data_IF_845521111909
#
_entry.id   IF_845521111909
#
_cell.length_a   1.000
_cell.length_b   1.000
_cell.length_c   1.000
_cell.angle_alpha   90.00
_cell.angle_beta   90.00
_cell.angle_gamma   90.00
#
_symmetry.space_group_name_H-M   'P 1'
#
loop_
_entity.id
_entity.type
_entity.pdbx_description
1 polymer ?
#
# COMPACT_ATOMS: atom_id res chain seq x y z
N UNK A 1 6.12 -34.62 -1.91
CA UNK A 1 5.61 -33.88 -1.79
C UNK A 1 6.02 -32.65 -3.06
N UNK A 2 5.61 -32.07 -4.09
CA UNK A 2 6.21 -31.34 -4.98
C UNK A 2 6.34 -29.68 -4.25
N UNK A 3 7.44 -28.94 -4.73
CA UNK A 3 7.13 -27.55 -4.23
C UNK A 3 5.98 -26.64 -3.76
N UNK A 4 5.48 -26.01 -2.94
CA UNK A 4 4.41 -25.57 -3.16
C UNK A 4 4.50 -24.32 -3.99
N UNK A 5 3.39 -23.48 -4.15
CA UNK A 5 3.56 -22.26 -5.67
C UNK A 5 4.28 -21.20 -4.48
N UNK A 6 5.65 -20.47 -4.92
CA UNK A 6 5.95 -19.94 -4.24
C UNK A 6 5.56 -18.42 -4.33
N UNK A 7 4.82 -18.11 -5.35
CA UNK A 7 4.49 -16.88 -6.00
C UNK A 7 2.85 -16.07 -5.28
N UNK A 8 3.27 -15.38 -3.93
CA UNK A 8 2.22 -14.99 -3.07
C UNK A 8 1.83 -13.88 -3.69
N UNK A 9 0.35 -13.66 -3.54
CA UNK A 9 -0.10 -12.25 -4.44
C UNK A 9 -1.47 -12.14 -2.63
N UNK A 10 -2.09 -11.14 -2.79
CA UNK A 10 -3.56 -10.72 -2.00
C UNK A 10 -3.43 -10.21 -0.64
N UNK A 11 -2.08 -10.73 -0.03
CA UNK A 11 -1.58 -10.54 1.19
C UNK A 11 -0.33 -10.12 1.42
N UNK A 12 -0.17 -10.10 2.94
CA UNK A 12 1.56 -9.72 3.02
C UNK A 12 2.70 -10.53 2.86
N UNK A 13 3.59 -10.46 1.72
CA UNK A 13 4.25 -11.15 1.46
C UNK A 13 5.71 -11.23 2.57
N UNK A 14 5.83 -12.33 3.06
CA UNK A 14 6.98 -12.69 3.87
C UNK A 14 8.28 -13.91 3.61
N UNK A 15 9.18 -13.36 4.73
CA UNK A 15 10.66 -14.28 4.31
C UNK A 15 11.10 -14.68 2.86
N UNK A 16 11.21 -15.81 2.17
CA UNK A 16 12.02 -16.01 0.99
C UNK A 16 11.01 -15.80 0.31
N UNK A 17 9.61 -15.50 -0.24
CA UNK A 17 8.72 -15.33 -0.98
C UNK A 17 8.76 -13.45 -1.36
N UNK A 18 9.74 -12.78 -0.26
CA UNK A 18 9.52 -11.66 -0.93
C UNK A 18 10.88 -11.03 -1.71
N UNK A 19 10.39 -10.56 -3.00
CA UNK A 19 11.30 -10.23 -3.92
C UNK A 19 11.98 -8.85 -3.39
N UNK A 20 13.30 -9.01 -3.62
CA UNK A 20 14.40 -7.75 -3.29
C UNK A 20 13.88 -6.71 -2.80
N UNK A 21 13.83 -5.49 -3.24
CA UNK A 21 14.38 -4.10 -2.59
C UNK A 21 15.00 -3.70 -1.28
N UNK A 22 16.69 -4.58 -1.77
CA UNK A 22 17.24 -4.47 -0.81
C UNK A 22 17.42 -2.66 -0.74
N UNK A 23 17.99 -2.21 -2.13
CA UNK A 23 18.04 -0.16 -1.94
C UNK A 23 17.67 0.46 -1.17
N UNK A 24 15.72 0.09 -1.34
CA UNK A 24 15.05 0.70 -0.45
C UNK A 24 15.07 0.70 1.14
N UNK A 25 15.72 -0.69 0.87
CA UNK A 25 15.53 -1.29 2.90
C UNK A 25 16.85 -0.50 3.82
N UNK A 26 17.57 -0.37 2.91
CA UNK A 26 19.10 0.08 3.01
C UNK A 26 18.79 1.97 3.37
N UNK A 27 18.39 2.12 2.54
CA UNK A 27 18.04 3.89 2.69
C UNK A 27 17.39 4.23 3.40
N UNK A 28 15.70 3.51 3.92
CA UNK A 28 14.74 3.27 4.78
C UNK A 28 15.64 3.66 6.65
N UNK A 29 16.79 2.53 6.02
CA UNK A 29 17.69 2.08 7.81
C UNK A 29 18.14 3.20 7.83
N UNK A 30 18.73 3.71 6.60
CA UNK A 30 20.30 4.91 6.97
C UNK A 30 19.14 6.10 7.78
N UNK A 31 17.79 6.48 6.95
CA UNK A 31 17.04 7.80 7.37
C UNK A 31 16.57 7.21 8.77
N UNK A 32 16.14 6.30 9.34
CA UNK A 32 15.93 5.83 10.56
C UNK A 32 16.70 5.49 12.01
N UNK A 33 17.81 5.64 11.38
CA UNK A 33 19.32 5.70 12.46
C UNK A 33 19.34 6.64 12.29
N UNK A 34 19.06 7.79 11.66
CA UNK A 34 19.27 9.45 12.14
C UNK A 34 17.55 9.87 12.46
N UNK A 35 17.01 8.98 13.26
CA UNK A 35 15.36 9.65 12.90
C UNK A 35 14.73 10.99 12.30
N UNK A 36 15.06 10.39 11.18
CA UNK A 36 14.97 11.61 9.57
C UNK A 36 13.37 11.11 9.72
N UNK A 37 12.67 12.08 9.05
CA UNK A 37 11.14 11.82 9.04
C UNK A 37 11.16 11.70 7.51
N UNK A 38 10.44 10.56 7.09
CA UNK A 38 10.19 10.02 5.27
C UNK A 38 8.86 9.92 5.39
N UNK A 39 8.77 10.49 3.98
CA UNK A 39 7.17 9.94 3.34
C UNK A 39 7.27 8.92 1.86
N UNK A 40 6.88 7.97 2.86
CA UNK A 40 7.21 6.60 1.81
C UNK A 40 5.69 6.75 0.83
N UNK A 41 5.70 7.60 -0.72
CA UNK A 41 4.77 7.32 -2.16
C UNK A 41 5.26 5.99 -2.34
N UNK A 42 3.64 5.45 -2.27
CA UNK A 42 3.68 4.48 -3.63
C UNK A 42 2.57 4.01 -3.93
N UNK A 43 2.06 3.87 -5.49
CA UNK A 43 1.21 2.92 -6.28
C UNK A 43 0.74 2.06 -4.71
N UNK A 44 -0.93 1.45 -5.01
CA UNK A 44 -1.41 0.31 -4.80
C UNK A 44 -0.51 -0.64 -5.53
N UNK A 45 -0.42 -1.74 -4.78
CA UNK A 45 -0.13 -3.00 -5.26
C UNK A 45 1.18 -3.01 -5.67
N UNK A 46 2.42 -2.01 -4.92
CA UNK A 46 3.88 -2.13 -5.35
C UNK A 46 4.63 -2.49 -4.09
N UNK A 47 3.98 -3.30 -3.40
CA UNK A 47 3.88 -3.78 -1.81
C UNK A 47 4.62 -3.00 -0.99
N UNK A 48 4.19 -1.93 -0.91
CA UNK A 48 4.45 -0.94 0.30
C UNK A 48 4.42 -1.43 1.95
N UNK A 49 2.97 -2.31 1.94
CA UNK A 49 3.21 -2.89 3.27
C UNK A 49 4.61 -3.67 3.74
N UNK A 50 4.26 -4.69 2.49
CA UNK A 50 5.72 -5.29 2.31
C UNK A 50 6.71 -5.04 3.16
N UNK A 51 7.36 -4.28 2.12
CA UNK A 51 8.51 -3.08 2.54
C UNK A 51 8.67 -3.06 4.12
N UNK A 52 7.77 -2.08 4.42
CA UNK A 52 7.90 -1.62 5.72
C UNK A 52 7.67 -3.24 6.92
N UNK A 53 7.47 -4.00 6.44
CA UNK A 53 6.98 -4.92 7.59
C UNK A 53 8.67 -5.80 7.52
N UNK A 54 9.11 -5.86 6.56
CA UNK A 54 10.52 -6.22 6.06
C UNK A 54 11.51 -5.37 6.64
N UNK A 55 11.66 -4.21 6.72
CA UNK A 55 12.27 -3.00 7.30
C UNK A 55 12.08 -3.16 8.59
N UNK A 56 10.62 -3.41 9.23
CA UNK A 56 10.80 -3.51 11.28
C UNK A 56 11.71 -4.72 11.46
N UNK A 57 11.45 -5.91 10.63
CA UNK A 57 11.97 -6.99 11.06
C UNK A 57 13.39 -6.55 11.60
N UNK A 58 14.31 -5.80 10.18
CA UNK A 58 15.81 -5.06 10.11
C UNK A 58 16.40 -4.48 11.50
N UNK A 59 15.35 -3.28 11.24
CA UNK A 59 15.16 -2.42 12.69
C UNK A 59 15.52 -3.12 14.14
N UNK A 60 14.14 -4.21 14.09
CA UNK A 60 14.64 -4.91 16.01
C UNK A 60 16.29 -5.33 15.45
N UNK A 61 16.61 -6.10 14.59
CA UNK A 61 17.79 -6.34 14.96
C UNK A 61 19.24 -5.50 15.30
N UNK A 62 18.60 -4.03 14.56
CA UNK A 62 19.46 -3.24 15.00
C UNK A 62 19.41 -2.69 16.62
N UNK A 63 18.40 -2.97 17.08
CA UNK A 63 17.80 -2.60 18.31
C UNK A 63 17.22 -1.61 18.52
N UNK A 64 16.38 -1.06 17.40
CA UNK A 64 15.49 0.01 17.26
C UNK A 64 13.99 -0.57 17.65
N UNK A 65 13.48 0.86 18.25
CA UNK A 65 12.31 0.20 18.95
C UNK A 65 11.26 0.27 17.71
N UNK A 66 10.55 -0.32 17.16
CA UNK A 66 9.65 -0.08 16.07
C UNK A 66 7.74 0.09 16.47
N UNK A 67 7.34 0.87 16.07
CA UNK A 67 5.73 0.79 15.91
C UNK A 67 5.41 1.44 14.64
N UNK A 68 3.81 -0.22 14.41
CA UNK A 68 3.58 0.05 13.36
C UNK A 68 2.10 0.41 13.61
N UNK A 69 1.52 1.42 12.41
CA UNK A 69 0.10 1.67 12.60
C UNK A 69 -0.43 2.12 11.39
N UNK A 70 -1.70 1.17 11.46
CA UNK A 70 -2.21 1.46 9.89
C UNK A 70 -3.36 2.37 9.74
N UNK A 71 -3.53 3.96 9.72
CA UNK A 71 -4.43 4.50 9.99
C UNK A 71 -5.98 3.49 9.29
N UNK A 72 -5.78 3.05 8.30
CA UNK A 72 -7.05 3.06 7.74
C UNK A 72 -8.28 1.76 8.63
N UNK A 73 -7.09 1.19 9.68
CA UNK A 73 -7.86 0.67 10.83
C UNK A 73 -8.96 1.71 11.44
N UNK A 74 -8.35 2.82 11.68
CA UNK A 74 -8.99 3.31 12.41
C UNK A 74 -10.20 4.70 12.31
N UNK A 75 -11.62 4.34 12.74
CA UNK A 75 -12.36 5.30 12.27
C UNK A 75 -12.27 7.00 12.53
N UNK A 76 -11.58 7.16 13.24
CA UNK A 76 -11.83 8.52 14.14
C UNK A 76 -10.34 9.01 14.66
N UNK A 77 -9.95 9.81 14.89
CA UNK A 77 -8.66 10.72 15.58
C UNK A 77 -8.61 10.49 17.09
N UNK A 78 -9.68 9.85 17.90
CA UNK A 78 -9.87 9.38 18.95
C UNK A 78 -8.91 7.38 19.32
N UNK A 79 -9.42 7.29 18.26
CA UNK A 79 -9.34 5.33 18.04
C UNK A 79 -7.45 5.23 17.50
N UNK A 80 -6.82 6.38 16.99
CA UNK A 80 -5.67 6.58 16.07
C UNK A 80 -4.87 7.05 17.54
N UNK A 81 -5.25 7.70 18.49
CA UNK A 81 -4.57 8.40 19.50
C UNK A 81 -4.45 7.60 20.35
N UNK A 82 -5.27 6.87 20.94
CA UNK A 82 -4.88 5.04 21.32
C UNK A 82 -3.98 4.65 21.27
N UNK A 83 -4.50 4.21 19.90
CA UNK A 83 -3.12 2.98 19.40
C UNK A 83 -2.22 3.45 18.98
N UNK A 84 -1.38 4.67 18.50
CA UNK A 84 -0.18 5.42 18.83
C UNK A 84 0.47 5.42 20.17
N UNK A 85 -0.50 6.01 21.13
CA UNK A 85 -0.21 5.51 22.18
C UNK A 85 0.05 4.22 23.09
N UNK A 86 -0.66 3.66 22.37
CA UNK A 86 -0.40 1.91 23.02
C UNK A 86 0.85 1.38 22.25
N UNK A 87 1.01 1.28 21.07
CA UNK A 87 1.79 0.69 19.98
C UNK A 87 3.09 1.60 20.52
N UNK A 88 3.37 2.35 20.42
CA UNK A 88 4.63 3.33 21.29
C UNK A 88 5.08 2.60 22.09
N UNK A 89 4.71 2.78 23.58
CA UNK A 89 4.48 2.44 24.76
C UNK A 89 4.68 0.70 24.83
N UNK A 90 4.44 0.45 24.24
CA UNK A 90 4.75 -1.35 24.06
C UNK A 90 6.14 -1.93 23.21
N UNK A 91 6.43 -0.98 22.51
CA UNK A 91 7.38 -0.91 21.28
C UNK A 91 8.51 -0.65 22.56
N UNK A 92 8.39 0.22 23.22
CA UNK A 92 9.75 0.33 24.06
C UNK A 92 9.57 0.60 25.75
N UNK A 93 8.28 -0.78 26.06
CA UNK A 93 8.36 -1.31 27.10
C UNK A 93 7.91 -2.89 27.11
N UNK A 94 8.91 -3.56 27.43
CA UNK A 94 8.73 -5.36 27.16
C UNK A 94 7.81 -5.75 28.08
N UNK A 95 8.21 -5.43 29.53
CA UNK A 95 7.51 -5.96 30.42
C UNK A 95 6.08 -5.26 30.70
N UNK A 96 4.98 -6.55 30.66
CA UNK A 96 3.78 -5.84 30.69
C UNK A 96 3.12 -5.57 32.13
N UNK A 97 3.40 -5.69 32.99
CA UNK A 97 2.98 -4.97 34.35
C UNK A 97 3.42 -3.95 35.13
N UNK A 98 4.97 -3.53 34.03
CA UNK A 98 5.23 -1.66 33.88
C UNK A 98 4.80 -1.16 33.04
N UNK A 99 4.03 -1.84 31.78
CA UNK A 99 3.41 -1.16 30.58
C UNK A 99 1.50 -1.13 31.38
N UNK A 100 1.29 -2.17 32.15
CA UNK A 100 -0.15 -1.35 32.75
C UNK A 100 -0.03 -0.76 33.91
N UNK A 101 0.77 -0.54 34.35
CA UNK A 101 0.96 0.76 35.64
C UNK A 101 1.65 1.84 34.99
N UNK A 102 1.78 1.97 33.82
CA UNK A 102 2.27 2.97 32.86
C UNK A 102 0.98 3.35 32.31
N UNK A 103 -0.20 2.36 31.85
CA UNK A 103 -1.52 2.90 31.02
C UNK A 103 -2.30 3.46 32.35
N UNK A 104 -2.26 2.80 34.02
CA UNK A 104 -3.46 3.21 34.90
C UNK A 104 -2.78 4.82 35.53
N UNK A 105 -1.44 4.97 35.09
CA UNK A 105 -1.42 6.93 35.60
C UNK A 105 -1.69 7.56 34.35
N UNK A 106 -2.12 7.16 33.28
CA UNK A 106 -3.20 7.85 31.99
C UNK A 106 -4.73 7.73 32.74
N UNK A 107 -5.31 9.36 33.25
CA UNK A 107 -6.40 9.59 33.94
C UNK A 107 -7.76 9.42 32.40
N UNK A 108 -6.95 9.71 30.74
CA UNK A 108 -7.53 9.45 29.72
C UNK A 108 -7.76 8.07 28.83
N UNK A 109 -6.98 7.30 29.46
CA UNK A 109 -6.35 5.86 28.65
C UNK A 109 -7.09 4.70 29.83
N UNK A 110 -8.47 4.17 29.11
CA UNK A 110 -8.89 2.60 29.65
C UNK A 110 -8.38 1.60 28.86
N UNK A 111 -7.78 0.80 29.40
CA UNK A 111 -7.01 -0.65 29.25
C UNK A 111 -8.34 -1.15 28.59
N UNK A 112 -8.52 -1.63 27.25
CA UNK A 112 -9.03 -2.54 26.88
C UNK A 112 -8.53 -4.12 26.44
N UNK A 113 -8.68 -4.98 27.29
CA UNK A 113 -8.24 -6.12 26.89
C UNK A 113 -9.12 -6.90 25.70
N UNK A 114 -8.84 -7.14 24.62
CA UNK A 114 -9.43 -7.69 23.55
C UNK A 114 -8.77 -9.04 23.60
N UNK A 115 -9.54 -10.26 23.23
CA UNK A 115 -9.29 -11.56 23.08
C UNK A 115 -9.29 -12.26 21.58
N UNK A 116 -8.01 -12.59 21.07
CA UNK A 116 -8.68 -12.86 19.30
C UNK A 116 -8.88 -13.92 19.45
N UNK A 117 -9.77 -14.47 18.62
CA UNK A 117 -10.26 -15.90 17.71
C UNK A 117 -9.15 -17.16 18.01
N UNK A 118 -7.80 -16.39 18.49
CA UNK A 118 -7.12 -17.36 18.49
C UNK A 118 -6.16 -17.86 20.37
N UNK A 119 -6.76 -17.07 21.26
CA UNK A 119 -6.94 -16.72 22.47
C UNK A 119 -5.63 -16.05 22.97
N UNK A 120 -5.01 -15.28 21.90
CA UNK A 120 -4.21 -14.31 22.13
C UNK A 120 -4.84 -13.45 23.08
N UNK A 121 -4.50 -12.21 23.83
CA UNK A 121 -4.80 -11.29 24.79
C UNK A 121 -3.87 -10.35 24.37
N UNK A 122 -4.65 -9.12 23.51
CA UNK A 122 -4.37 -8.25 22.97
C UNK A 122 -4.67 -7.23 23.76
N UNK A 123 -3.76 -5.95 24.63
CA UNK A 123 -4.12 -5.11 25.24
C UNK A 123 -4.05 -3.98 24.78
N UNK A 124 -5.51 -3.73 24.40
CA UNK A 124 -5.90 -2.24 23.45
C UNK A 124 -5.74 -1.25 24.63
N UNK A 125 -5.55 -0.08 24.07
CA UNK A 125 -6.62 1.21 25.20
C UNK A 125 -7.55 1.92 24.36
N UNK A 126 -8.76 2.35 25.03
CA UNK A 126 -9.60 3.07 24.44
C UNK A 126 -9.50 4.25 25.47
N UNK A 127 -9.29 5.21 24.73
CA UNK A 127 -9.83 6.66 25.74
C UNK A 127 -10.68 7.01 25.77
N UNK A 128 -10.44 7.24 27.12
CA UNK A 128 -12.12 7.79 27.81
C UNK A 128 -12.03 9.59 27.98
N UNK A 129 -11.76 9.80 26.53
CA UNK A 129 -11.97 11.32 26.20
C UNK A 129 -12.94 11.51 25.21
N UNK A 130 -13.66 12.91 25.31
CA UNK A 130 -14.88 13.24 24.14
C UNK A 130 -14.11 13.50 22.92
N UNK A 131 -14.61 13.60 22.08
CA UNK A 131 -14.34 13.75 20.86
C UNK A 131 -13.37 14.77 20.58
N UNK A 132 -14.21 16.03 21.37
CA UNK A 132 -13.30 17.35 21.57
C UNK A 132 -11.80 17.08 21.81
N UNK A 133 -11.39 16.04 22.83
CA UNK A 133 -10.44 16.11 23.31
C UNK A 133 -9.37 15.04 22.40
N UNK A 134 -9.73 14.57 21.40
CA UNK A 134 -8.94 13.71 20.79
C UNK A 134 -7.75 14.12 20.27
N UNK A 135 -7.76 15.19 19.53
CA UNK A 135 -6.33 16.18 19.14
C UNK A 135 -5.45 16.31 20.17
N UNK A 136 -5.86 16.36 21.41
CA UNK A 136 -5.07 16.87 22.57
C UNK A 136 -4.64 15.31 22.83
N UNK A 137 -5.28 14.29 23.15
CA UNK A 137 -4.96 13.06 23.46
C UNK A 137 -3.83 12.79 23.23
N UNK A 138 -3.89 12.91 21.12
CA UNK A 138 -2.93 12.50 20.13
C UNK A 138 -1.63 13.06 20.28
N UNK A 139 -1.43 14.09 20.61
CA UNK A 139 -0.30 15.19 21.27
C UNK A 139 0.20 14.67 22.44
N UNK A 140 -0.47 14.14 23.45
CA UNK A 140 -0.33 14.05 24.74
C UNK A 140 0.32 12.12 24.59
N UNK A 141 0.06 11.65 23.69
CA UNK A 141 0.60 10.25 23.51
C UNK A 141 2.13 10.38 22.81
N UNK A 142 1.92 11.43 21.41
CA UNK A 142 3.25 11.58 20.85
C UNK A 142 4.44 12.52 22.05
N UNK A 143 4.23 12.92 23.17
CA UNK A 143 4.88 13.46 24.12
C UNK A 143 5.50 12.40 24.98
N UNK A 144 4.59 11.31 25.26
CA UNK A 144 4.79 10.50 25.97
C UNK A 144 6.00 9.40 26.11
N UNK A 145 5.56 9.22 24.24
CA UNK A 145 6.34 8.49 23.40
C UNK A 145 7.73 8.93 23.56
N UNK A 146 8.17 10.27 23.18
CA UNK A 146 9.71 10.54 23.52
C UNK A 146 10.15 11.11 24.78
N UNK A 147 8.99 11.12 25.63
CA UNK A 147 10.00 10.97 27.27
C UNK A 147 10.08 9.94 27.51
N UNK A 148 9.48 8.65 27.25
CA UNK A 148 9.80 7.04 27.68
C UNK A 148 10.95 6.80 26.36
N UNK A 149 11.02 6.99 25.34
CA UNK A 149 12.37 6.97 24.67
C UNK A 149 13.71 7.66 25.00
N UNK A 150 13.85 8.82 25.84
CA UNK A 150 14.51 9.38 26.35
C UNK A 150 14.87 8.86 27.72
N UNK A 151 14.22 8.16 28.49
CA UNK A 151 14.03 8.02 29.98
C UNK A 151 14.56 6.75 29.17
N UNK A 152 14.62 5.80 28.59
CA UNK A 152 15.29 4.28 28.20
C UNK A 152 16.41 4.67 27.36
N UNK A 153 16.94 5.67 26.55
CA UNK A 153 17.73 5.50 25.95
C UNK A 153 17.49 5.25 24.64
N UNK A 154 16.49 4.87 24.05
CA UNK A 154 16.57 3.87 22.74
C UNK A 154 15.86 5.18 21.53
N UNK A 155 16.12 4.36 20.76
CA UNK A 155 15.29 5.16 19.60
C UNK A 155 14.40 4.49 18.91
N UNK A 156 13.15 5.65 18.47
CA UNK A 156 11.81 4.81 18.44
C UNK A 156 11.63 5.19 16.71
N UNK A 157 11.13 3.78 16.12
CA UNK A 157 10.78 4.40 14.93
C UNK A 157 9.02 4.36 14.72
N UNK A 158 8.45 5.14 14.60
CA UNK A 158 7.27 5.53 14.55
C UNK A 158 6.50 5.27 12.82
N UNK A 159 5.98 4.00 12.38
CA UNK A 159 5.26 4.06 10.86
C UNK A 159 3.99 4.05 10.84
N UNK A 160 3.47 5.22 10.08
CA UNK A 160 2.07 5.36 9.95
C UNK A 160 1.73 5.30 8.28
N UNK A 161 1.43 3.94 8.24
CA UNK A 161 0.77 3.30 7.41
C UNK A 161 -0.54 4.26 6.80
N UNK A 162 -1.36 3.98 5.21
CA UNK A 162 -2.28 4.78 4.65
C UNK A 162 -2.27 5.94 5.03
N UNK A 163 -1.54 7.12 6.22
CA UNK A 163 -1.50 7.98 6.33
C UNK A 163 -2.37 9.24 5.25
N UNK A 164 -2.16 9.14 4.04
CA UNK A 164 -3.42 9.94 3.61
C UNK A 164 -4.68 9.68 3.81
N UNK A 165 -5.29 8.71 4.67
CA UNK A 165 -6.82 8.96 5.83
C UNK A 165 -6.58 10.14 6.46
N UNK A 166 -5.16 10.55 6.76
CA UNK A 166 -5.48 11.63 8.48
C UNK A 166 -6.36 12.60 7.49
N UNK A 167 -6.38 12.97 5.81
CA UNK A 167 -7.62 14.10 5.49
C UNK A 167 -9.12 14.06 5.96
N UNK A 168 -9.09 12.38 6.63
CA UNK A 168 -10.56 12.11 7.13
C UNK A 168 -11.00 12.57 8.34
N UNK A 169 -10.00 13.33 8.94
CA UNK A 169 -10.45 13.89 10.09
C UNK A 169 -9.75 15.14 10.55
N UNK A 170 -9.97 15.89 9.56
CA UNK A 170 -9.88 17.46 9.19
C UNK A 170 -8.55 17.85 9.20
N UNK A 171 -7.69 17.40 8.04
CA UNK A 171 -6.30 16.96 8.17
C UNK A 171 -5.54 18.21 8.68
N UNK A 172 -5.88 19.28 7.72
CA UNK A 172 -4.96 20.38 8.02
C UNK A 172 -4.98 20.56 9.27
N UNK A 173 -6.06 20.97 10.24
CA UNK A 173 -5.63 21.44 11.61
C UNK A 173 -4.41 20.03 12.44
N UNK A 174 -5.10 18.93 12.09
CA UNK A 174 -4.34 17.64 12.54
C UNK A 174 -2.27 17.85 12.11
N UNK A 175 -2.04 18.32 10.90
CA UNK A 175 -1.32 18.30 10.41
C UNK A 175 -0.06 19.54 10.82
N UNK A 176 -0.97 20.50 11.02
CA UNK A 176 -0.37 21.14 11.91
C UNK A 176 0.21 21.21 13.53
N UNK A 177 -0.95 20.09 13.97
CA UNK A 177 -0.50 19.76 15.68
C UNK A 177 0.63 18.68 15.46
N UNK A 178 0.85 17.78 14.55
CA UNK A 178 1.32 16.51 14.71
C UNK A 178 2.52 17.15 14.34
N UNK A 179 3.23 18.13 13.46
CA UNK A 179 4.56 18.58 13.14
C UNK A 179 4.80 19.29 14.34
N UNK A 180 3.88 20.01 14.91
CA UNK A 180 4.59 21.22 16.14
C UNK A 180 5.04 19.78 16.80
N UNK A 181 4.58 18.76 17.07
CA UNK A 181 4.79 17.91 18.21
C UNK A 181 6.29 17.16 17.55
N UNK A 182 6.60 16.32 16.46
CA UNK A 182 7.48 16.29 15.78
C UNK A 182 8.82 17.13 15.67
N UNK A 183 8.71 18.32 15.37
CA UNK A 183 10.15 19.33 15.56
C UNK A 183 10.46 18.89 17.13
N UNK A 184 9.78 18.94 17.93
CA UNK A 184 9.97 18.57 19.17
C UNK A 184 10.92 17.39 19.85
N UNK A 185 10.77 16.73 18.60
CA UNK A 185 11.22 15.07 19.15
C UNK A 185 12.29 15.02 19.20
N UNK A 186 13.53 14.00 19.79
CA UNK A 186 15.04 13.96 19.72
C UNK A 186 15.36 12.32 19.47
N UNK A 187 14.29 11.65 19.98
CA UNK A 187 14.55 10.06 20.04
C UNK A 187 13.59 9.42 19.12
N UNK A 188 12.60 9.86 17.95
CA UNK A 188 11.80 9.93 16.83
C UNK A 188 11.75 9.83 15.91
N UNK A 189 11.90 8.86 15.17
CA UNK A 189 12.11 9.26 13.78
C UNK A 189 10.91 8.69 12.68
N UNK A 190 10.16 9.27 11.65
CA UNK A 190 8.90 8.93 10.83
C UNK A 190 8.67 8.64 9.59
N UNK A 191 8.12 7.57 9.67
CA UNK A 191 7.52 6.44 8.34
C UNK A 191 5.82 6.91 7.90
N UNK A 192 6.22 8.01 7.21
CA UNK A 192 4.76 8.48 6.57
C UNK A 192 4.51 7.74 5.43
N UNK A 193 3.58 6.84 5.04
CA UNK A 193 3.02 5.96 4.26
C UNK A 193 1.75 6.10 3.87
N UNK A 194 1.52 6.00 2.20
CA UNK A 194 0.64 6.00 1.53
C UNK A 194 0.20 5.43 0.14
N UNK A 195 -0.68 5.11 -0.29
CA UNK A 195 -1.26 5.00 -1.60
C UNK A 195 -1.76 6.13 -2.64
N UNK A 196 -2.10 6.77 -2.01
CA UNK A 196 -3.17 7.88 -2.66
C UNK A 196 -1.99 8.84 -3.01
N UNK A 197 -1.30 8.63 -3.50
CA UNK A 197 0.17 9.55 -4.05
C UNK A 197 -0.15 11.28 -4.63
N UNK A 198 -1.69 11.59 -5.02
CA UNK A 198 -2.26 12.79 -5.22
C UNK A 198 -2.28 13.61 -3.88
N UNK A 199 -2.83 12.99 -2.81
CA UNK A 199 -2.50 12.80 -1.65
C UNK A 199 -1.90 13.53 -0.98
N UNK A 200 -0.94 12.55 -0.77
CA UNK A 200 0.18 12.43 -0.18
C UNK A 200 1.09 13.47 -0.23
N UNK A 201 1.19 13.56 -2.28
CA UNK A 201 2.29 14.80 -2.25
C UNK A 201 1.61 15.90 -2.64
N UNK A 202 0.60 16.69 -2.33
CA UNK A 202 0.00 17.59 -2.18
C UNK A 202 0.39 18.20 -0.39
N UNK A 203 0.27 16.78 0.53
CA UNK A 203 0.49 17.12 1.92
C UNK A 203 2.10 17.51 2.24
N UNK A 204 3.04 17.44 1.17
CA UNK A 204 4.57 17.69 1.57
C UNK A 204 5.17 18.39 0.46
N UNK A 205 4.31 18.56 -0.50
CA UNK A 205 4.48 19.19 -2.18
C UNK A 205 4.07 20.99 -2.07
N UNK A 206 3.27 21.28 -0.98
CA UNK A 206 2.45 22.48 -1.12
C UNK A 206 2.76 23.47 -0.10
N UNK A 207 3.59 24.56 -0.28
CA UNK A 207 3.96 25.45 0.66
C UNK A 207 3.01 25.91 1.73
N UNK A 208 1.58 26.15 1.62
CA UNK A 208 0.32 26.03 2.43
C UNK A 208 0.32 24.32 3.55
N UNK A 209 0.63 23.46 3.12
CA UNK A 209 0.80 22.56 4.07
C UNK A 209 1.48 22.45 5.48
N UNK A 210 1.28 21.87 6.33
CA UNK A 210 2.16 21.58 7.27
C UNK A 210 3.63 20.65 7.35
N UNK A 211 3.32 19.63 6.65
CA UNK A 211 4.15 18.97 6.54
C UNK A 211 5.61 19.27 5.24
N UNK A 212 4.98 20.30 4.42
CA UNK A 212 6.28 21.29 3.35
C UNK A 212 7.44 20.91 4.21
N UNK A 213 8.21 20.33 3.17
CA UNK A 213 9.38 20.29 3.40
C UNK A 213 10.17 20.03 4.95
N UNK A 214 8.95 19.30 5.62
CA UNK A 214 9.46 18.52 6.75
C UNK A 214 10.47 17.59 6.94
N UNK A 215 10.14 16.45 5.60
CA UNK A 215 11.29 15.20 6.06
C UNK A 215 11.19 14.77 4.09
N UNK A 216 12.37 13.72 4.00
CA UNK A 216 12.58 13.06 2.86
C UNK A 216 11.17 12.64 1.98
N UNK A 217 10.90 12.85 0.96
CA UNK A 217 10.66 11.80 0.18
C UNK A 217 10.63 10.98 -0.88
N UNK A 218 10.44 9.76 -0.38
CA UNK A 218 11.04 8.58 -0.97
C UNK A 218 9.70 7.82 -2.11
N UNK A 219 9.76 7.21 -3.17
CA UNK A 219 8.65 7.23 -4.04
C UNK A 219 9.26 5.56 -4.57
N UNK A 220 8.56 5.03 -3.93
CA UNK A 220 8.18 3.45 -4.61
C UNK A 220 7.84 3.21 -5.65
N UNK A 221 8.80 2.48 -6.53
CA UNK A 221 8.09 2.37 -7.63
C UNK A 221 8.70 1.10 -8.20
N UNK A 222 8.03 0.00 -9.03
CA UNK A 222 8.60 -1.52 -9.55
C UNK A 222 9.72 -1.50 -8.76
N UNK A 223 9.66 -3.05 -9.31
CA UNK A 223 11.16 -3.52 -8.12
C UNK A 223 11.89 -3.60 -10.06
N UNK A 224 13.33 -3.44 -9.30
CA UNK A 224 14.17 -3.56 -10.49
C UNK A 224 14.37 -4.58 -11.42
N UNK A 225 14.05 -5.07 -12.63
CA UNK A 225 13.66 -5.68 -13.79
C UNK A 225 14.55 -6.91 -13.52
N UNK A 226 16.01 -7.02 -13.34
CA UNK A 226 16.99 -8.00 -13.68
C UNK A 226 17.00 -8.55 -11.98
N UNK A 227 17.00 -7.68 -10.60
CA UNK A 227 16.42 -8.68 -9.72
C UNK A 227 14.99 -9.09 -9.50
N UNK A 228 14.24 -8.76 -9.76
CA UNK A 228 12.89 -9.43 -9.71
C UNK A 228 12.97 -10.61 -10.88
N UNK A 229 14.06 -10.41 -12.03
CA UNK A 229 13.78 -11.48 -12.87
C UNK A 229 14.19 -12.68 -12.46
N UNK A 230 15.64 -12.20 -11.43
CA UNK A 230 16.59 -13.31 -10.93
C UNK A 230 15.55 -14.13 -9.76
N UNK A 231 15.04 -13.11 -9.51
CA UNK A 231 13.88 -13.89 -7.99
C UNK A 231 12.83 -14.97 -8.49
N UNK A 232 12.50 -14.70 -9.91
CA UNK A 232 11.13 -15.40 -10.70
C UNK A 232 11.69 -16.55 -11.19
N UNK A 233 13.22 -16.57 -11.32
CA UNK A 233 13.81 -17.31 -12.03
C UNK A 233 14.62 -18.58 -11.45
N UNK A 234 14.86 -18.16 -9.40
CA UNK A 234 15.11 -19.02 -9.02
C UNK A 234 14.27 -19.82 -8.29
N UNK A 235 12.62 -19.13 -8.29
CA UNK A 235 11.83 -20.37 -8.09
C UNK A 235 11.03 -21.19 -8.72
N UNK A 236 11.16 -20.53 -9.68
CA UNK A 236 10.78 -21.65 -11.63
C UNK A 236 11.99 -22.62 -11.68
N UNK A 237 13.20 -22.63 -11.35
CA UNK A 237 14.24 -23.46 -11.43
C UNK A 237 14.01 -24.37 -9.80
N UNK A 238 14.10 -24.09 -9.05
CA UNK A 238 13.44 -24.66 -7.55
C UNK A 238 12.43 -25.67 -7.95
N UNK A 239 11.32 -25.00 -8.62
CA UNK A 239 10.17 -25.70 -8.93
C UNK A 239 10.39 -26.72 -10.28
N UNK A 240 11.33 -27.14 -10.69
CA UNK A 240 11.90 -28.11 -11.93
C UNK A 240 11.47 -27.08 -13.14
N UNK A 241 10.95 -25.92 -13.34
CA UNK A 241 10.56 -25.06 -14.42
C UNK A 241 10.82 -24.87 -15.68
N UNK A 242 11.36 -24.84 -16.57
CA UNK A 242 12.25 -24.33 -17.91
C UNK A 242 10.96 -23.44 -18.66
N UNK A 243 11.82 -22.02 -18.61
CA UNK A 243 11.38 -20.93 -18.86
C UNK A 243 12.16 -20.74 -19.58
N UNK A 244 12.35 -19.64 -21.10
CA UNK A 244 12.87 -18.50 -21.81
C UNK A 244 13.00 -17.43 -21.16
N UNK A 245 14.07 -16.48 -21.69
CA UNK A 245 14.41 -15.12 -21.18
C UNK A 245 13.30 -14.24 -21.61
N UNK A 246 12.93 -14.53 -22.94
CA UNK A 246 11.96 -13.61 -23.57
C UNK A 246 10.33 -13.93 -23.15
N UNK A 247 10.04 -14.90 -22.98
CA UNK A 247 8.98 -15.89 -22.24
C UNK A 247 8.76 -15.06 -20.76
N UNK A 248 10.15 -14.48 -19.87
CA UNK A 248 10.00 -13.94 -18.56
C UNK A 248 9.98 -11.99 -18.75
N UNK A 249 10.43 -11.46 -19.90
CA UNK A 249 10.58 -10.58 -20.08
C UNK A 249 8.72 -10.64 -20.43
N UNK A 250 7.87 -11.48 -21.46
CA UNK A 250 6.74 -10.65 -21.50
C UNK A 250 6.04 -10.86 -20.51
N UNK A 251 6.28 -11.60 -19.85
CA UNK A 251 4.98 -11.51 -17.91
C UNK A 251 5.26 -10.51 -17.69
N UNK A 252 6.84 -9.80 -17.75
CA UNK A 252 6.76 -8.24 -16.69
C UNK A 252 6.30 -7.39 -17.63
N UNK A 253 5.93 -7.37 -18.99
CA UNK A 253 5.27 -6.13 -19.92
C UNK A 253 3.50 -6.44 -19.26
N UNK A 254 3.28 -7.56 -19.56
CA UNK A 254 2.11 -7.92 -19.18
C UNK A 254 1.18 -7.69 -18.09
N UNK A 255 2.40 -7.90 -16.70
CA UNK A 255 2.40 -7.57 -15.31
C UNK A 255 2.38 -5.40 -15.44
N UNK A 256 3.03 -4.73 -16.25
CA UNK A 256 3.29 -3.52 -16.18
C UNK A 256 4.44 -3.04 -15.01
N UNK A 257 5.18 -3.95 -14.94
CA UNK A 257 6.14 -3.94 -13.79
C UNK A 257 5.34 -3.71 -12.39
N UNK A 258 4.19 -4.00 -12.01
CA UNK A 258 3.46 -3.85 -10.83
C UNK A 258 3.95 -5.14 -10.17
N UNK A 259 4.45 -5.37 -9.17
CA UNK A 259 4.71 -6.49 -8.48
C UNK A 259 3.43 -7.44 -8.30
N UNK A 260 2.21 -6.76 -7.90
CA UNK A 260 1.21 -7.68 -7.52
C UNK A 260 0.89 -8.82 -8.61
N UNK A 261 1.01 -7.79 -10.23
CA UNK A 261 0.49 -8.43 -11.16
C UNK A 261 1.26 -9.47 -11.69
N UNK A 262 2.52 -9.38 -11.24
CA UNK A 262 4.05 -10.27 -11.79
C UNK A 262 3.39 -11.62 -10.98
N UNK A 263 3.64 -10.91 -9.82
CA UNK A 263 3.54 -12.29 -8.76
C UNK A 263 2.06 -13.08 -9.22
N UNK A 264 1.25 -12.50 -9.72
CA UNK A 264 -0.24 -13.03 -9.56
C UNK A 264 0.05 -13.77 -11.48
N UNK A 265 0.51 -13.13 -12.26
CA UNK A 265 1.01 -14.08 -13.84
C UNK A 265 2.09 -15.27 -13.07
N UNK A 266 2.80 -14.87 -12.27
CA UNK A 266 3.74 -16.57 -12.47
C UNK A 266 2.69 -17.22 -11.34
N UNK A 267 1.78 -16.75 -10.10
CA UNK A 267 1.07 -17.92 -9.40
C UNK A 267 0.28 -18.88 -10.11
N UNK A 268 -0.37 -18.16 -11.35
CA UNK A 268 -1.00 -18.79 -12.46
C UNK A 268 -0.30 -19.83 -13.52
N UNK A 269 0.68 -19.28 -13.78
CA UNK A 269 1.09 -19.83 -14.58
C UNK A 269 2.16 -21.26 -14.29
N UNK A 270 2.58 -21.07 -12.99
CA UNK A 270 3.31 -22.13 -11.57
C UNK A 270 2.19 -23.48 -12.03
N UNK A 271 1.06 -22.97 -11.85
CA UNK A 271 -0.02 -24.03 -11.10
C UNK A 271 -0.50 -24.69 -12.65
N UNK A 272 -0.92 -23.71 -14.10
CA UNK A 272 -1.13 -24.14 -15.28
C UNK A 272 0.13 -24.96 -15.75
N UNK A 273 1.23 -24.92 -15.68
CA UNK A 273 2.47 -25.99 -15.92
C UNK A 273 2.52 -26.50 -15.05
N UNK A 274 2.53 -27.48 -13.74
CA UNK A 274 2.62 -28.10 -13.16
C UNK A 274 2.75 -29.23 -13.58
N UNK A 275 1.97 -30.06 -14.58
CA UNK A 275 2.45 -31.27 -14.88
C UNK A 275 3.63 -31.13 -15.95
N UNK A 276 3.60 -30.16 -16.83
CA UNK A 276 4.65 -30.37 -18.54
C UNK A 276 5.84 -30.04 -17.49
N UNK A 277 6.00 -29.10 -16.69
CA UNK A 277 6.88 -28.10 -16.25
C UNK A 277 7.26 -27.30 -17.13
N UNK A 278 7.17 -27.03 -18.51
CA UNK A 278 7.52 -26.58 -19.30
C UNK A 278 6.71 -25.14 -19.88
N UNK A 279 6.55 -24.22 -19.68
CA UNK A 279 6.44 -22.84 -20.09
C UNK A 279 6.47 -22.41 -21.35
N UNK A 280 5.59 -22.65 -22.04
CA UNK A 280 5.06 -22.64 -23.30
C UNK A 280 4.73 -20.59 -23.39
N UNK A 281 5.17 -19.81 -24.51
CA UNK A 281 4.17 -18.76 -25.10
C UNK A 281 3.01 -18.53 -25.35
N UNK A 282 2.87 -19.55 -25.44
CA UNK A 282 0.87 -19.68 -25.94
C UNK A 282 0.24 -19.43 -24.42
N UNK A 283 0.96 -20.28 -23.77
CA UNK A 283 0.42 -20.22 -21.83
C UNK A 283 0.54 -18.45 -21.59
N UNK A 284 1.67 -17.83 -21.76
CA UNK A 284 1.98 -16.75 -21.02
C UNK A 284 0.69 -15.56 -21.77
N UNK A 285 0.74 -15.90 -22.86
CA UNK A 285 -0.33 -14.98 -23.99
C UNK A 285 -1.80 -14.97 -22.88
N UNK A 286 -2.46 -16.02 -22.51
CA UNK A 286 -3.81 -16.75 -22.24
C UNK A 286 -3.62 -16.54 -20.81
N UNK A 287 -2.28 -15.84 -19.83
CA UNK A 287 -2.61 -15.86 -18.74
C UNK A 287 -3.39 -14.60 -17.69
N UNK A 288 -3.47 -13.95 -18.91
CA UNK A 288 -4.51 -12.59 -18.28
C UNK A 288 -6.03 -12.96 -18.49
N UNK A 289 -6.19 -13.26 -19.54
CA UNK A 289 -7.48 -13.76 -19.73
C UNK A 289 -7.95 -14.96 -18.63
N UNK A 290 -6.96 -15.95 -18.28
CA UNK A 290 -7.76 -16.60 -17.23
C UNK A 290 -7.34 -15.90 -15.60
N UNK A 291 -6.69 -15.39 -15.71
CA UNK A 291 -7.14 -14.36 -14.22
C UNK A 291 -8.49 -13.31 -14.34
N UNK A 292 -8.70 -12.67 -15.50
CA UNK A 292 -9.52 -11.82 -15.52
C UNK A 292 -11.15 -12.74 -15.33
N UNK A 293 -10.89 -14.20 -16.08
CA UNK A 293 -11.87 -15.03 -15.84
C UNK A 293 -12.14 -15.84 -14.47
N UNK A 294 -11.36 -15.73 -13.41
CA UNK A 294 -11.35 -15.97 -11.79
C UNK A 294 -11.76 -14.97 -11.23
N UNK A 295 -11.60 -13.77 -11.91
CA UNK A 295 -12.19 -12.38 -11.46
C UNK A 295 -13.25 -11.65 -11.73
N UNK A 296 -14.17 -12.36 -12.91
CA UNK A 296 -14.90 -12.27 -13.61
C UNK A 296 -16.16 -11.92 -13.07
N UNK A 297 -16.64 -12.29 -11.46
CA UNK A 297 -18.16 -11.79 -10.42
C UNK A 297 -17.42 -10.35 -10.05
N UNK A 298 -16.56 -9.87 -9.78
CA UNK A 298 -15.95 -8.87 -9.04
C UNK A 298 -16.22 -7.98 -10.49
N UNK A 299 -16.04 -8.43 -11.62
CA UNK A 299 -16.00 -6.90 -12.71
C UNK A 299 -17.43 -7.25 -13.03
N UNK A 300 -18.01 -8.33 -13.07
CA UNK A 300 -19.27 -8.17 -13.33
C UNK A 300 -20.27 -7.25 -12.61
N UNK A 301 -19.94 -7.01 -11.22
CA UNK A 301 -20.34 -5.88 -9.74
C UNK A 301 -20.10 -4.76 -10.76
N UNK A 302 -18.71 -4.51 -10.96
CA UNK A 302 -18.38 -2.71 -11.39
C UNK A 302 -19.00 -2.71 -12.73
N UNK A 303 -19.18 -3.49 -13.83
CA UNK A 303 -19.44 -3.33 -14.95
C UNK A 303 -20.83 -2.76 -14.71
N UNK A 304 -21.67 -4.01 -13.84
CA UNK A 304 -23.15 -3.54 -13.97
C UNK A 304 -23.42 -2.33 -13.46
N UNK A 305 -22.77 -1.47 -12.14
CA UNK A 305 -22.60 -0.31 -11.47
C UNK A 305 -22.20 0.93 -12.69
N UNK A 306 -21.55 0.60 -13.67
CA UNK A 306 -20.77 1.72 -14.37
C UNK A 306 -22.63 1.89 -15.43
N UNK A 307 -22.37 3.56 -15.71
CA UNK A 307 -23.60 3.89 -16.49
C UNK A 307 -23.22 4.18 -18.37
N UNK A 308 -24.02 3.58 -19.06
CA UNK A 308 -23.81 3.82 -20.39
C UNK A 308 -22.52 4.73 -20.98
N UNK A 309 -22.33 5.77 -20.70
CA UNK A 309 -21.29 6.64 -20.96
C UNK A 309 -19.42 5.71 -20.57
N UNK A 310 -20.10 5.38 -18.91
CA UNK A 310 -18.80 5.10 -18.29
C UNK A 310 -18.38 3.69 -19.18
N UNK A 311 -19.10 3.02 -19.42
CA UNK A 311 -19.08 1.26 -20.18
C UNK A 311 -18.06 1.75 -21.56
N UNK A 312 -18.52 2.72 -22.03
CA UNK A 312 -18.18 2.95 -23.33
C UNK A 312 -17.00 3.51 -23.51
N UNK A 313 -16.71 4.43 -21.86
CA UNK A 313 -15.59 4.57 -22.13
C UNK A 313 -14.06 3.61 -21.44
N UNK A 314 -14.41 2.71 -20.78
CA UNK A 314 -13.63 1.48 -20.67
C UNK A 314 -13.33 0.99 -21.35
N UNK A 315 -14.53 0.94 -21.98
CA UNK A 315 -13.33 -0.10 -23.73
C UNK A 315 -12.62 0.36 -24.56
N UNK A 316 -13.11 2.01 -24.31
CA UNK A 316 -11.77 2.80 -25.51
C UNK A 316 -10.74 2.87 -24.61
N UNK A 317 -10.39 2.90 -23.01
CA UNK A 317 -9.48 2.92 -22.86
C UNK A 317 -8.90 1.31 -22.40
N UNK A 318 -9.75 0.12 -22.70
CA UNK A 318 -8.88 -1.46 -22.54
C UNK A 318 -8.02 -1.11 -23.76
N UNK A 319 -8.62 -1.07 -24.85
CA UNK A 319 -8.16 -1.05 -26.47
C UNK A 319 -6.78 -0.08 -26.36
N UNK A 320 -7.27 1.74 -25.54
CA UNK A 320 -5.90 1.95 -25.95
C UNK A 320 -5.58 2.61 -24.49
N UNK A 321 -4.24 1.98 -24.03
CA UNK A 321 -4.25 2.53 -22.51
C UNK A 321 -3.38 3.36 -22.41
N UNK A 322 -2.25 4.10 -23.35
CA UNK A 322 -1.60 5.14 -23.88
C UNK A 322 -2.04 6.84 -23.76
N UNK A 323 -3.40 6.58 -23.92
CA UNK A 323 -4.16 7.74 -24.80
C UNK A 323 -4.47 8.68 -23.51
N UNK A 324 -4.44 10.54 -24.06
CA UNK A 324 -5.51 11.14 -23.46
C UNK A 324 -6.94 11.32 -23.71
N UNK A 325 -7.46 10.70 -22.56
CA UNK A 325 -9.11 10.72 -23.12
C UNK A 325 -9.03 11.68 -23.32
N UNK A 326 -9.51 13.31 -23.31
CA UNK A 326 -9.69 14.17 -24.13
C UNK A 326 -9.38 14.74 -25.16
N UNK A 327 -8.60 14.18 -26.05
CA UNK A 327 -7.82 14.12 -27.19
C UNK A 327 -8.66 13.74 -28.35
N UNK A 328 -9.10 14.52 -29.11
CA UNK A 328 -10.05 14.75 -30.31
C UNK A 328 -10.31 13.48 -31.47
N UNK A 329 -8.70 12.79 -31.54
CA UNK A 329 -8.66 11.59 -31.99
C UNK A 329 -9.05 10.78 -31.31
N UNK A 330 -9.28 10.27 -29.83
CA UNK A 330 -9.45 9.21 -28.61
C UNK A 330 -11.00 9.45 -29.27
N UNK A 331 -11.91 10.97 -28.96
CA UNK A 331 -12.90 11.05 -28.56
C UNK A 331 -13.67 10.40 -30.12
N UNK A 332 -13.45 10.72 -31.42
CA UNK A 332 -13.39 10.63 -32.71
C UNK A 332 -13.20 8.47 -32.62
N UNK A 333 -12.25 8.59 -32.77
CA UNK A 333 -12.22 7.07 -32.79
C UNK A 333 -12.95 5.84 -31.86
N UNK A 334 -13.37 6.03 -30.43
CA UNK A 334 -14.27 5.25 -30.04
C UNK A 334 -15.63 6.27 -29.96
N UNK A 335 -15.84 7.40 -30.62
CA UNK A 335 -17.22 7.41 -30.17
C UNK A 335 -18.22 8.19 -28.99
N UNK A 336 -17.14 8.91 -28.72
CA UNK A 336 -17.33 9.05 -26.80
C UNK A 336 -17.56 10.57 -27.22
N UNK A 337 -18.59 11.21 -26.32
CA UNK A 337 -19.31 12.33 -26.21
C UNK A 337 -18.13 13.50 -25.86
N UNK A 338 -18.43 14.76 -25.61
CA UNK A 338 -17.54 15.85 -25.05
C UNK A 338 -16.86 15.57 -23.92
N UNK A 339 -16.02 16.10 -23.60
CA UNK A 339 -14.78 16.27 -23.14
C UNK A 339 -15.47 16.77 -21.70
N UNK A 340 -16.54 17.69 -21.33
CA UNK A 340 -17.11 17.46 -20.09
C UNK A 340 -17.84 16.14 -19.46
N UNK A 341 -18.37 15.03 -20.23
CA UNK A 341 -19.38 13.80 -19.98
C UNK A 341 -18.04 13.08 -19.82
N UNK A 342 -16.67 13.25 -20.44
CA UNK A 342 -15.82 12.15 -20.58
C UNK A 342 -15.00 12.68 -19.11
N UNK A 343 -14.77 13.74 -18.27
CA UNK A 343 -14.46 14.00 -17.13
C UNK A 343 -15.54 13.76 -16.17
N UNK A 344 -16.40 13.77 -16.09
CA UNK A 344 -17.85 13.29 -14.99
C UNK A 344 -17.77 12.34 -15.03
N UNK A 345 -17.36 11.01 -15.97
CA UNK A 345 -16.82 9.51 -16.06
C UNK A 345 -16.11 9.09 -15.51
N UNK A 346 -14.81 9.60 -15.68
CA UNK A 346 -13.39 9.59 -15.30
C UNK A 346 -13.27 9.70 -13.81
N UNK A 347 -13.99 11.00 -13.30
CA UNK A 347 -14.32 11.36 -11.71
C UNK A 347 -15.00 9.80 -11.25
N UNK A 348 -15.98 9.84 -11.72
CA UNK A 348 -16.76 9.03 -11.20
C UNK A 348 -16.67 7.62 -11.10
N UNK A 349 -15.73 7.25 -12.17
CA UNK A 349 -14.82 5.55 -12.09
C UNK A 349 -13.75 5.95 -11.08
N UNK A 350 -12.93 6.57 -10.60
CA UNK A 350 -12.02 7.05 -10.13
C UNK A 350 -12.32 6.68 -8.96
N UNK A 351 -13.66 7.56 -8.11
CA UNK A 351 -14.31 7.23 -6.87
C UNK A 351 -14.89 5.88 -6.87
N UNK A 352 -15.27 5.41 -7.88
CA UNK A 352 -15.40 3.83 -7.45
C UNK A 352 -14.59 3.31 -7.66
N UNK A 353 -12.90 3.28 -7.43
CA UNK A 353 -11.78 2.65 -7.31
C UNK A 353 -11.77 1.43 -8.88
N UNK A 354 -12.13 1.98 -9.68
CA UNK A 354 -12.56 1.15 -11.08
C UNK A 354 -10.88 1.93 -11.90
N UNK A 355 -10.85 3.36 -11.67
CA UNK A 355 -9.38 3.85 -12.80
C UNK A 355 -8.96 4.75 -11.42
N UNK A 356 -7.61 4.88 -11.69
CA UNK A 356 -6.73 5.95 -10.74
C UNK A 356 -6.63 6.65 -11.90
N UNK A 357 -5.94 7.85 -11.05
CA UNK A 357 -5.36 9.16 -11.89
C UNK A 357 -3.55 9.19 -11.36
N UNK A 358 -3.15 9.02 -12.13
CA UNK A 358 -1.81 9.56 -12.38
C UNK A 358 -0.60 10.48 -11.90
N UNK A 359 0.16 10.72 -11.28
CA UNK A 359 0.57 12.03 -10.87
C UNK A 359 0.64 12.99 -12.41
N UNK A 360 1.05 12.22 -13.77
CA UNK A 360 1.27 12.91 -15.13
C UNK A 360 -0.32 13.41 -15.41
N UNK A 361 -1.15 13.00 -15.14
CA UNK A 361 -2.71 12.83 -15.49
C UNK A 361 -3.49 12.18 -16.44
N UNK A 362 -2.53 10.82 -16.35
CA UNK A 362 -3.22 9.41 -17.30
C UNK A 362 -3.99 8.81 -16.27
N UNK A 363 -4.88 8.08 -16.87
CA UNK A 363 -6.01 7.33 -15.84
C UNK A 363 -5.81 6.04 -16.23
N UNK A 364 -6.00 5.42 -15.35
CA UNK A 364 -5.53 3.54 -15.69
C UNK A 364 -6.09 2.84 -14.77
N UNK A 365 -6.17 1.42 -15.36
CA UNK A 365 -7.17 1.02 -14.41
C UNK A 365 -6.31 0.12 -13.15
N UNK A 366 -7.15 0.61 -12.30
CA UNK A 366 -7.03 0.41 -10.80
C UNK A 366 -6.74 -1.83 -10.74
N UNK A 367 -7.00 -2.24 -11.50
CA UNK A 367 -7.10 -4.13 -11.69
C UNK A 367 -6.06 -3.62 -13.23
N UNK A 368 -5.18 -4.14 -13.42
CA UNK A 368 -4.53 -4.42 -14.22
C UNK A 368 -4.89 -5.34 -15.58
N UNK A 369 -5.88 -6.36 -14.49
CA UNK A 369 -6.55 -7.71 -15.45
C UNK A 369 -7.99 -7.09 -16.26
N UNK A 370 -8.43 -6.04 -15.91
CA UNK A 370 -9.74 -5.85 -15.79
C UNK A 370 -10.20 -5.55 -17.89
N UNK A 371 -9.39 -4.47 -18.43
CA UNK A 371 -9.18 -4.83 -19.72
C UNK A 371 -9.21 -5.92 -20.73
N UNK A 372 -8.24 -7.15 -19.68
CA UNK A 372 -8.58 -8.52 -20.54
C UNK A 372 -9.86 -9.07 -20.62
N UNK A 373 -10.52 -8.84 -19.55
CA UNK A 373 -11.96 -8.97 -19.19
C UNK A 373 -13.13 -8.64 -20.38
N UNK A 374 -12.52 -7.24 -20.25
CA UNK A 374 -13.75 -6.26 -21.14
C UNK A 374 -13.68 -7.15 -22.58
N UNK A 375 -12.24 -6.94 -22.90
CA UNK A 375 -12.22 -7.69 -24.08
C UNK A 375 -12.83 -8.78 -24.26
N UNK A 376 -12.52 -9.73 -23.72
CA UNK A 376 -13.12 -11.08 -23.35
C UNK A 376 -14.72 -11.16 -23.87
N UNK A 377 -15.41 -9.98 -22.99
CA UNK A 377 -17.02 -10.15 -22.83
C UNK A 377 -17.22 -9.32 -23.83
N UNK A 378 -16.64 -8.32 -24.46
CA UNK A 378 -16.89 -8.04 -25.97
C UNK A 378 -16.84 -8.82 -27.34
N UNK A 379 -16.33 -9.78 -27.05
CA UNK A 379 -16.07 -10.94 -27.81
C UNK A 379 -16.85 -12.14 -27.89
N UNK A 380 -18.01 -12.11 -26.67
CA UNK A 380 -18.54 -13.03 -26.16
C UNK A 380 -20.17 -12.53 -26.76
N UNK A 381 -20.25 -11.25 -26.51
CA UNK A 381 -21.58 -10.97 -27.08
C UNK A 381 -21.40 -10.35 -28.45
N UNK A 382 -20.99 -10.13 -28.88
CA UNK A 382 -20.55 -10.07 -30.52
C UNK A 382 -21.15 -11.80 -31.21
#
# INVERSE_FOLDING_TARGET
MGLENPFKYGGVVRGPYFADRRSEIKELKREMANLNQVFLVSPRRFGKTCLLLRLIGGLKHEAMACAYIDLNAFPDIKSFAGALTALTAEALETNKDKLLKMFAGFQKLRPKLSVDPDGNISAGLELAVEEKDALSALLEGMRHAEQLATKKKKKLVVIIDEFSDLEKYNGQTIEKAIRSEIQKQTHIGYIFSGSEQSVMLAMIRDPKRAFYKLGRIMELGPIEQGAYSKFVLSWLKKGGYIVNDDDLRRIFEIGNDVPYNIQRLCNVMWDNAMETKTIKPALIEKLPVIIAQQDSPHYEMLWRSASQPQKILLIALSQDQTVKPFSKDFQLKHGIGPSSSIKASLDSLVKKGVLFKTLQGGYHFADGFMPYWIDYIGKTIR
#
